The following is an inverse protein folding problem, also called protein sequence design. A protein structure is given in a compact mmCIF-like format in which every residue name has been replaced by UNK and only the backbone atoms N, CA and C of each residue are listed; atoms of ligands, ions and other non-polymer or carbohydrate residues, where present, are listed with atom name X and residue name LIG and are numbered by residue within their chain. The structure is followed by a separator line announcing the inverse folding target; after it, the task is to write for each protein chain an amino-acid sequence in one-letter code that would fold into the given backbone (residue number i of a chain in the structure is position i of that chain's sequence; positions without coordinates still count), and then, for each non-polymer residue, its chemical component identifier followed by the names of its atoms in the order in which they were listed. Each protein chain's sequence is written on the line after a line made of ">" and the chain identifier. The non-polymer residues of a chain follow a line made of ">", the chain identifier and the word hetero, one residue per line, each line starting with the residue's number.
data_IF_244054724486
#
_entry.id   IF_244054724486
#
_cell.length_a   1.000
_cell.length_b   1.000
_cell.length_c   1.000
_cell.angle_alpha   90.00
_cell.angle_beta   90.00
_cell.angle_gamma   90.00
#
_symmetry.space_group_name_H-M   'P 1'
#
loop_
_entity.id
_entity.type
_entity.pdbx_description
1 polymer ?
#
# COMPACT_ATOMS: atom_id res chain seq x y z
N UNK A 1 15.76 3.35 5.21
CA UNK A 1 13.97 3.16 5.20
C UNK A 1 13.91 2.71 3.87
N UNK A 2 14.23 3.53 2.67
CA UNK A 2 13.94 3.58 0.96
C UNK A 2 14.02 2.36 0.96
N UNK A 3 14.74 1.51 1.33
CA UNK A 3 15.45 0.00 0.64
C UNK A 3 14.38 -0.77 1.54
N UNK A 4 13.50 -0.83 2.80
CA UNK A 4 12.66 -1.45 2.75
C UNK A 4 11.40 -1.50 1.96
N UNK A 5 10.82 -0.17 1.68
CA UNK A 5 9.76 -0.04 0.87
C UNK A 5 9.46 -0.75 -0.50
N UNK A 6 11.43 -0.39 -1.13
CA UNK A 6 11.12 -1.86 -2.12
C UNK A 6 11.33 -3.00 -2.25
N UNK A 7 11.53 -3.55 -0.95
CA UNK A 7 11.18 -5.13 -1.06
C UNK A 7 9.96 -6.00 -0.42
N UNK A 8 9.45 -4.89 0.53
CA UNK A 8 7.65 -4.90 0.93
C UNK A 8 6.93 -5.88 -0.20
N UNK A 9 6.01 -6.85 0.02
CA UNK A 9 5.30 -7.40 -0.80
C UNK A 9 4.09 -6.64 -0.58
N UNK A 10 3.71 -6.64 -2.09
CA UNK A 10 2.56 -5.29 -1.99
C UNK A 10 0.88 -6.64 -1.70
N UNK A 11 0.84 -7.75 -1.17
CA UNK A 11 -0.14 -8.62 -1.58
C UNK A 11 0.27 -8.47 0.24
N UNK A 12 1.29 -9.01 0.88
CA UNK A 12 1.18 -9.03 2.29
C UNK A 12 0.76 -7.58 3.18
N UNK A 13 1.16 -6.51 2.42
CA UNK A 13 0.48 -5.13 3.03
C UNK A 13 -0.89 -5.43 2.66
N UNK A 14 -1.31 -5.49 1.60
CA UNK A 14 -2.82 -5.23 0.96
C UNK A 14 -3.75 -6.24 2.61
N UNK A 15 -2.78 -7.65 2.30
CA UNK A 15 -3.74 -8.26 3.45
C UNK A 15 -4.31 -7.34 5.26
N UNK A 16 -3.05 -7.14 5.12
CA UNK A 16 -2.67 -6.46 6.34
C UNK A 16 -3.40 -5.27 6.75
N UNK A 17 -3.76 -4.37 5.38
CA UNK A 17 -4.68 -3.51 6.23
C UNK A 17 -5.80 -3.70 5.82
N UNK A 18 -6.13 -4.32 4.72
CA UNK A 18 -7.71 -5.03 4.69
C UNK A 18 -8.18 -5.52 5.92
N UNK A 19 -7.14 -6.22 6.81
CA UNK A 19 -7.31 -6.36 8.22
C UNK A 19 -7.94 -5.67 9.51
N UNK A 20 -7.18 -4.31 9.64
CA UNK A 20 -7.21 -3.58 9.89
C UNK A 20 -8.06 -2.72 9.96
N UNK A 21 -8.10 -2.24 8.30
CA UNK A 21 -9.45 -1.37 7.92
C UNK A 21 -10.46 -2.08 8.30
N UNK A 22 -10.75 -3.72 7.91
CA UNK A 22 -11.91 -4.50 8.02
C UNK A 22 -12.28 -4.65 9.75
N UNK A 23 -11.81 -5.03 10.33
CA UNK A 23 -11.86 -4.84 12.06
C UNK A 23 -12.31 -3.69 12.26
N UNK A 24 -11.29 -2.28 12.03
CA UNK A 24 -11.84 -1.01 12.56
C UNK A 24 -13.33 -0.73 11.69
N UNK A 25 -13.56 -0.63 10.54
CA UNK A 25 -15.10 -0.11 10.13
C UNK A 25 -16.12 -1.37 10.63
N UNK A 26 -16.35 -2.71 10.60
CA UNK A 26 -16.95 -3.00 11.07
C UNK A 26 -17.30 -2.79 12.77
N UNK A 27 -16.22 -2.84 13.56
CA UNK A 27 -16.34 -2.24 15.03
C UNK A 27 -17.07 -0.83 14.73
N UNK A 28 -16.88 0.07 13.80
CA UNK A 28 -17.41 1.26 14.35
C UNK A 28 -19.35 1.11 13.78
N UNK A 29 -19.47 0.17 13.08
CA UNK A 29 -20.77 -0.22 12.59
C UNK A 29 -21.04 0.44 11.28
N UNK A 30 -20.20 0.91 10.44
CA UNK A 30 -20.30 1.79 9.34
C UNK A 30 -20.96 1.29 8.17
N UNK A 31 -22.00 1.83 7.49
CA UNK A 31 -23.05 0.44 6.55
C UNK A 31 -22.37 0.05 5.66
N UNK A 32 -21.54 0.55 4.81
CA UNK A 32 -20.92 -0.42 3.87
C UNK A 32 -19.62 -0.46 4.60
N UNK A 33 -19.43 -0.86 5.47
CA UNK A 33 -18.07 -1.92 6.29
C UNK A 33 -17.02 -1.78 5.10
N UNK A 34 -17.49 -3.07 4.38
CA UNK A 34 -16.77 -4.11 3.61
C UNK A 34 -15.99 -3.39 2.12
N UNK A 35 -16.94 -2.56 1.60
CA UNK A 35 -16.86 -1.44 0.51
C UNK A 35 -16.06 -0.49 0.70
N UNK A 36 -15.94 0.10 1.97
CA UNK A 36 -14.97 1.14 2.41
C UNK A 36 -13.67 0.69 2.85
N UNK A 37 -13.85 -0.49 3.53
CA UNK A 37 -12.24 -1.55 3.92
C UNK A 37 -11.79 -1.79 2.58
N UNK A 38 -12.42 -2.03 1.12
CA UNK A 38 -11.90 -2.66 -0.08
C UNK A 38 -11.12 -1.13 -0.53
N UNK A 39 -12.09 -0.18 -0.97
CA UNK A 39 -11.95 1.08 -1.57
C UNK A 39 -10.56 1.56 -0.45
N UNK A 40 -10.45 1.46 0.93
CA UNK A 40 -9.65 2.23 1.78
C UNK A 40 -8.07 1.63 1.53
N UNK A 41 -8.35 -0.23 1.71
CA UNK A 41 -7.09 -1.26 1.40
C UNK A 41 -6.52 -0.50 -0.34
N UNK A 42 -7.25 -0.96 -1.36
CA UNK A 42 -6.70 -0.63 -1.93
C UNK A 42 -6.36 0.77 -2.67
N UNK A 43 -6.84 2.03 -2.10
CA UNK A 43 -6.28 3.35 -2.54
C UNK A 43 -4.99 3.19 -1.73
N UNK A 44 -4.39 2.49 -0.36
CA UNK A 44 -3.32 2.45 0.57
C UNK A 44 -2.38 1.75 -0.49
N UNK A 45 -2.32 0.52 -1.06
CA UNK A 45 -1.76 -0.42 -2.00
C UNK A 45 -1.77 0.34 -2.85
N UNK A 46 -2.31 0.98 -3.75
CA UNK A 46 -1.60 1.68 -5.25
C UNK A 46 -0.90 3.19 -4.70
N UNK A 47 -1.00 3.51 -3.49
CA UNK A 47 -0.08 4.59 -2.70
C UNK A 47 1.47 4.00 -2.41
N UNK A 48 1.61 2.64 -2.22
CA UNK A 48 2.62 2.14 -1.94
C UNK A 48 3.37 1.79 -2.98
N UNK A 49 2.47 0.90 -4.06
CA UNK A 49 2.63 0.80 -5.94
C UNK A 49 3.93 1.34 -6.16
N UNK A 50 3.14 2.93 -5.87
CA UNK A 50 3.18 4.22 -7.15
C UNK A 50 4.48 4.90 -6.59
N UNK A 51 4.62 4.45 -4.72
CA UNK A 51 5.97 4.87 -4.30
C UNK A 51 7.32 3.82 -4.38
N UNK A 52 7.00 2.44 -4.81
CA UNK A 52 8.19 1.59 -4.83
C UNK A 52 8.39 1.92 -6.70
N UNK A 53 7.32 2.03 -7.26
CA UNK A 53 7.93 2.36 -9.05
C UNK A 53 8.52 3.58 -8.98
N UNK A 54 8.04 4.89 -7.95
CA UNK A 54 9.00 6.06 -8.40
C UNK A 54 10.29 5.94 -7.48
N UNK A 55 10.56 5.15 -6.50
CA UNK A 55 12.18 4.77 -6.26
C UNK A 55 12.84 3.76 -6.96
N UNK A 56 12.31 3.06 -7.34
CA UNK A 56 12.59 2.56 -8.24
C UNK A 56 13.36 3.09 -9.76
N UNK A 57 12.76 3.86 -10.16
CA UNK A 57 12.72 4.30 -11.00
C UNK A 57 14.05 5.46 -11.13
N UNK A 58 14.02 6.59 -10.46
CA UNK A 58 15.24 7.11 -9.67
C UNK A 58 16.60 6.54 -9.18
N UNK A 59 16.27 5.39 -8.63
CA UNK A 59 17.74 4.53 -8.46
C UNK A 59 18.19 4.20 -9.89
N UNK A 60 17.66 3.45 -10.66
CA UNK A 60 17.89 2.80 -11.86
C UNK A 60 18.69 4.68 -13.04
N UNK A 61 17.85 5.97 -12.77
CA UNK A 61 18.33 7.07 -13.27
C UNK A 61 19.50 7.25 -13.17
N UNK A 62 19.80 7.31 -11.64
CA UNK A 62 21.40 7.30 -10.94
C UNK A 62 22.45 6.73 -11.49
N UNK A 63 22.14 5.40 -11.68
CA UNK A 63 23.02 4.61 -12.20
C UNK A 63 23.32 4.61 -13.75
N UNK A 64 22.72 5.64 -14.02
CA UNK A 64 22.99 5.80 -15.91
C UNK A 64 23.62 7.11 -16.29
N UNK A 65 23.96 8.13 -15.00
CA UNK A 65 24.00 9.24 -15.17
C UNK A 65 25.85 9.28 -14.58
N UNK A 66 26.08 8.15 -14.49
CA UNK A 66 27.68 7.84 -13.55
C UNK A 66 28.59 7.45 -14.81
#
# INVERSE_FOLDING_TARGET
>A
MLDWIRRINLIWVFVLLFGFHGLLYYYLGTANWLTVTLLATAVDTAVVAALQYLLLSASRRKEKGE
#
